data_IF_815086713715
#
_entry.id   IF_815086713715
#
_cell.length_a   1.000
_cell.length_b   1.000
_cell.length_c   1.000
_cell.angle_alpha   90.00
_cell.angle_beta   90.00
_cell.angle_gamma   90.00
#
_symmetry.space_group_name_H-M   'P 1'
#
loop_
_entity.id
_entity.type
_entity.pdbx_description
1 polymer ?
#
# COMPACT_ATOMS: atom_id res chain seq x y z
N UNK A 1 6.81 5.20 15.88
CA UNK A 1 7.24 3.82 15.89
C UNK A 1 5.94 2.60 15.66
N UNK A 2 5.96 2.19 14.43
CA UNK A 2 4.54 1.66 13.70
C UNK A 2 5.38 -0.08 13.92
N UNK A 3 4.70 -0.89 14.31
CA UNK A 3 4.79 -2.32 14.45
C UNK A 3 4.29 -3.14 13.33
N UNK A 4 4.15 -3.97 12.28
CA UNK A 4 4.24 -4.51 10.97
C UNK A 4 3.46 -5.95 11.75
N UNK A 5 2.03 -6.07 11.16
CA UNK A 5 1.38 -6.81 11.38
C UNK A 5 0.50 -7.49 9.83
N UNK A 6 0.08 -8.22 9.59
CA UNK A 6 0.12 -8.95 8.35
C UNK A 6 -1.33 -8.59 7.35
N UNK A 7 -2.17 -7.87 8.75
CA UNK A 7 -3.56 -7.82 8.64
C UNK A 7 -3.64 -6.17 8.29
N UNK A 8 -2.55 -5.07 8.20
CA UNK A 8 -2.51 -4.07 7.63
C UNK A 8 -1.44 -4.03 6.31
N UNK A 9 -1.58 -5.34 5.62
CA UNK A 9 -0.34 -4.60 4.01
C UNK A 9 -1.79 -5.11 3.13
N UNK A 10 -2.96 -5.40 2.86
CA UNK A 10 -4.18 -4.64 2.22
C UNK A 10 -3.97 -5.83 1.03
N UNK A 11 -2.56 -6.99 1.65
CA UNK A 11 -3.19 -8.02 0.57
C UNK A 11 -3.87 -9.17 0.90
N UNK A 12 -3.68 -10.50 0.36
CA UNK A 12 -5.00 -11.22 0.44
C UNK A 12 -3.84 -12.76 1.06
N UNK A 13 -2.70 -12.76 1.36
CA UNK A 13 -1.64 -13.48 1.31
C UNK A 13 -1.94 -14.07 3.14
N UNK A 14 -2.24 -13.33 3.87
CA UNK A 14 -2.79 -13.75 5.54
C UNK A 14 -1.03 -14.11 6.26
N UNK A 15 -0.05 -13.23 5.20
CA UNK A 15 1.21 -13.35 6.27
C UNK A 15 2.30 -12.21 5.84
N UNK A 16 3.11 -12.13 6.87
CA UNK A 16 4.13 -11.39 6.53
C UNK A 16 5.36 -11.90 7.24
N UNK A 17 6.83 -11.95 6.36
CA UNK A 17 8.21 -12.50 7.08
C UNK A 17 8.74 -11.06 8.39
N UNK A 18 7.70 -10.25 8.22
CA UNK A 18 8.45 -8.99 8.84
C UNK A 18 7.49 -8.65 10.08
N UNK A 19 6.31 -9.93 10.50
CA UNK A 19 5.36 -9.84 11.47
C UNK A 19 6.08 -9.42 13.20
N UNK A 20 5.72 -8.40 13.81
CA UNK A 20 5.66 -7.89 15.22
C UNK A 20 7.32 -6.87 14.49
N UNK A 21 7.98 -6.52 13.64
CA UNK A 21 9.01 -5.80 13.60
C UNK A 21 8.46 -4.41 13.76
N UNK A 22 9.26 -3.60 14.37
CA UNK A 22 9.69 -2.25 14.45
C UNK A 22 9.59 -1.14 13.53
N UNK A 23 8.99 -0.47 12.81
CA UNK A 23 9.85 0.96 11.73
C UNK A 23 9.20 1.66 12.81
N UNK A 24 10.33 2.90 12.01
CA UNK A 24 10.41 3.99 12.26
C UNK A 24 9.11 5.26 11.80
N UNK A 25 8.52 4.57 10.32
CA UNK A 25 7.24 5.27 10.00
C UNK A 25 6.76 4.09 8.92
N UNK A 26 5.42 5.01 8.29
CA UNK A 26 4.56 4.65 7.39
C UNK A 26 4.82 5.25 6.22
N UNK A 27 3.83 4.84 5.09
CA UNK A 27 3.45 5.67 3.97
C UNK A 27 2.09 6.17 4.64
N UNK A 28 2.20 7.61 4.82
CA UNK A 28 0.92 8.38 5.20
C UNK A 28 -0.24 8.84 3.98
N UNK A 29 0.89 9.29 3.06
CA UNK A 29 -0.22 9.43 1.67
C UNK A 29 0.38 8.69 0.59
N UNK A 30 -0.16 8.05 -0.41
CA UNK A 30 0.03 7.68 -1.76
C UNK A 30 -0.17 8.44 -2.57
N UNK A 31 0.08 8.85 -3.58
CA UNK A 31 -0.28 9.23 -4.70
C UNK A 31 0.10 8.45 -6.12
N UNK A 32 -1.52 8.49 -6.76
CA UNK A 32 -1.31 7.64 -8.17
C UNK A 32 -1.75 8.15 -9.57
N UNK A 33 -1.08 8.98 -10.34
CA UNK A 33 -1.26 9.34 -11.84
C UNK A 33 -1.87 10.49 -11.19
N UNK A 34 -0.78 11.49 -10.41
CA UNK A 34 -1.08 12.96 -9.69
C UNK A 34 -2.69 12.75 -8.66
N UNK A 35 -3.12 11.58 -8.21
CA UNK A 35 -3.78 11.90 -7.00
C UNK A 35 -3.89 10.77 -6.28
N UNK A 36 -4.53 11.38 -4.96
CA UNK A 36 -4.52 10.89 -3.79
C UNK A 36 -5.10 9.27 -3.60
N UNK A 37 -4.28 8.23 -3.37
CA UNK A 37 -5.34 6.90 -3.48
C UNK A 37 -5.63 6.19 -2.34
N UNK A 38 -4.32 7.04 -1.04
CA UNK A 38 -4.20 6.70 -0.02
C UNK A 38 -4.04 7.49 0.78
N UNK A 39 -4.43 8.00 2.29
CA UNK A 39 -4.38 8.80 3.43
C UNK A 39 -5.09 8.11 4.65
N UNK A 40 -4.97 9.20 5.62
CA UNK A 40 -5.48 8.69 6.98
C UNK A 40 -7.30 7.95 6.80
N UNK A 41 -7.71 8.05 5.84
CA UNK A 41 -9.56 7.44 5.76
C UNK A 41 -9.41 6.47 4.99
N UNK A 42 -8.12 5.62 4.01
CA UNK A 42 -7.85 4.67 3.95
C UNK A 42 -7.90 4.61 2.19
N UNK A 43 -8.18 3.29 1.87
CA UNK A 43 -7.82 2.92 0.39
C UNK A 43 -9.11 4.10 -0.66
N UNK A 44 -8.78 4.62 -0.70
CA UNK A 44 -9.74 5.62 -2.31
C UNK A 44 -9.43 5.17 -4.10
N UNK A 45 -9.14 3.74 -4.01
CA UNK A 45 -8.60 2.85 -5.20
C UNK A 45 -10.17 2.47 -5.93
N UNK A 46 -10.80 2.76 -7.09
CA UNK A 46 -11.35 2.55 -8.15
C UNK A 46 -11.11 1.18 -8.46
N UNK A 47 -11.74 -0.29 -8.85
CA UNK A 47 -11.58 -0.84 -9.93
C UNK A 47 -11.24 -0.66 -10.86
N UNK A 48 -10.09 -1.21 -11.36
CA UNK A 48 -9.52 -0.63 -13.06
C UNK A 48 -9.05 0.57 -13.25
N UNK A 49 -8.85 1.33 -12.16
CA UNK A 49 -7.69 2.64 -12.24
C UNK A 49 -6.43 2.53 -12.67
N UNK A 50 -5.75 1.45 -12.34
CA UNK A 50 -4.72 1.13 -12.95
C UNK A 50 -4.87 0.54 -14.59
N UNK A 51 -3.88 0.64 -14.86
CA UNK A 51 -3.12 0.26 -16.45
C UNK A 51 -2.46 -0.15 -17.00
N UNK A 52 -2.38 -1.10 -17.97
CA UNK A 52 -0.79 -1.83 -18.49
C UNK A 52 -0.01 -0.81 -18.87
N UNK A 53 1.30 -1.08 -18.87
CA UNK A 53 2.43 0.40 -18.64
C UNK A 53 3.33 -0.38 -19.98
N UNK A 54 3.12 -0.98 -21.36
CA UNK A 54 4.27 -1.28 -22.20
C UNK A 54 5.77 -0.54 -22.02
N UNK A 55 6.64 -1.76 -21.82
CA UNK A 55 8.01 -1.24 -22.04
C UNK A 55 8.85 -1.50 -23.22
N UNK A 56 9.67 -0.40 -23.52
CA UNK A 56 10.39 -0.87 -25.19
C UNK A 56 11.42 -1.64 -24.46
N UNK A 57 12.07 -2.72 -25.27
CA UNK A 57 13.17 -3.35 -24.80
C UNK A 57 14.25 -2.55 -25.25
#
# INVERSE_FOLDING_TARGET
PWTVGWDQLHDDVGYTPYEGMELLGSAAVVVMGGQVVVDEWGSQVAPGRGRFIPRSA
#
